data_IF_120685150260
#
_entry.id   IF_120685150260
#
_cell.length_a   1.000
_cell.length_b   1.000
_cell.length_c   1.000
_cell.angle_alpha   90.00
_cell.angle_beta   90.00
_cell.angle_gamma   90.00
#
_symmetry.space_group_name_H-M   'P 1'
#
loop_
_entity.id
_entity.type
_entity.pdbx_description
1 polymer ?
#
# COMPACT_ATOMS: atom_id res chain seq x y z
N UNK A 1 -27.00 -40.56 -8.65
CA UNK A 1 -27.52 -38.55 -8.69
C UNK A 1 -26.50 -38.22 -9.89
N UNK A 2 -26.97 -38.14 -11.01
CA UNK A 2 -26.00 -37.50 -12.48
C UNK A 2 -25.88 -36.36 -12.28
N UNK A 3 -23.97 -36.31 -12.45
CA UNK A 3 -23.68 -35.33 -12.93
C UNK A 3 -23.80 -34.74 -14.43
N UNK A 4 -24.63 -34.10 -14.51
CA UNK A 4 -24.95 -32.92 -15.96
C UNK A 4 -24.07 -32.06 -16.17
N UNK A 5 -22.52 -32.77 -16.19
CA UNK A 5 -21.71 -31.58 -16.43
C UNK A 5 -22.04 -30.35 -17.51
N UNK A 6 -22.74 -29.50 -17.52
CA UNK A 6 -23.17 -28.05 -18.28
C UNK A 6 -22.41 -27.40 -18.59
N UNK A 7 -21.54 -27.16 -19.64
CA UNK A 7 -20.17 -26.45 -19.81
C UNK A 7 -20.67 -24.47 -19.52
N UNK A 8 -21.67 -24.57 -19.43
CA UNK A 8 -21.69 -22.70 -18.76
C UNK A 8 -21.69 -22.95 -17.51
N UNK A 9 -21.88 -24.08 -16.66
CA UNK A 9 -21.67 -23.67 -15.19
C UNK A 9 -20.48 -23.51 -14.74
N UNK A 10 -19.70 -24.01 -15.45
CA UNK A 10 -17.53 -25.03 -15.63
C UNK A 10 -17.23 -23.32 -16.01
N UNK A 11 -17.74 -22.28 -16.66
CA UNK A 11 -17.19 -20.81 -17.39
C UNK A 11 -17.16 -20.39 -16.15
N UNK A 12 -18.89 -20.03 -15.75
CA UNK A 12 -19.42 -19.20 -14.49
C UNK A 12 -18.83 -19.29 -13.45
N UNK A 13 -18.23 -20.73 -12.70
CA UNK A 13 -17.01 -20.20 -11.78
C UNK A 13 -15.89 -20.45 -12.08
N UNK A 14 -15.30 -20.17 -13.34
CA UNK A 14 -14.18 -20.33 -13.51
C UNK A 14 -13.60 -18.58 -13.64
N UNK A 15 -15.19 -17.94 -13.90
CA UNK A 15 -15.09 -16.21 -14.09
C UNK A 15 -15.38 -15.70 -12.59
N UNK A 16 -16.28 -16.43 -11.78
CA UNK A 16 -16.38 -15.72 -10.21
C UNK A 16 -15.25 -15.92 -9.46
N UNK A 17 -14.33 -17.32 -9.94
CA UNK A 17 -12.85 -17.78 -9.06
C UNK A 17 -11.85 -16.51 -9.66
N UNK A 18 -11.92 -15.91 -10.73
CA UNK A 18 -10.74 -15.01 -11.36
C UNK A 18 -10.98 -13.42 -10.85
N UNK A 19 -12.85 -12.89 -10.50
CA UNK A 19 -13.02 -11.69 -10.11
C UNK A 19 -12.66 -11.95 -8.88
N UNK A 20 -12.64 -12.82 -7.56
CA UNK A 20 -12.56 -13.54 -6.11
C UNK A 20 -10.79 -13.10 -6.03
N UNK A 21 -10.01 -13.18 -7.29
CA UNK A 21 -8.70 -12.93 -7.35
C UNK A 21 -8.26 -11.85 -7.28
N UNK A 22 -8.77 -11.15 -8.55
CA UNK A 22 -8.69 -9.35 -8.35
C UNK A 22 -9.33 -8.82 -7.54
N UNK A 23 -10.09 -8.96 -6.63
CA UNK A 23 -10.78 -8.74 -5.88
C UNK A 23 -10.13 -8.93 -4.24
N UNK A 24 -8.91 -9.39 -4.21
CA UNK A 24 -7.88 -9.01 -2.77
C UNK A 24 -8.33 -8.07 -2.71
N UNK A 25 -9.32 -7.47 -1.56
CA UNK A 25 -9.42 -6.26 -0.44
C UNK A 25 -7.86 -6.69 0.15
N UNK A 26 -7.25 -5.78 -0.43
CA UNK A 26 -5.64 -5.66 0.54
C UNK A 26 -5.68 -5.90 1.84
N UNK A 27 -5.72 -6.50 2.60
CA UNK A 27 -6.84 -6.78 4.02
C UNK A 27 -6.50 -5.72 5.04
N UNK A 28 -7.58 -5.68 5.49
CA UNK A 28 -7.65 -4.48 6.61
C UNK A 28 -6.88 -3.73 6.31
N UNK A 29 -6.39 -3.23 5.04
CA UNK A 29 -5.60 -2.22 5.54
C UNK A 29 -5.94 -0.87 6.33
N UNK A 30 -5.63 -0.11 7.30
CA UNK A 30 -6.20 1.17 7.62
C UNK A 30 -6.45 2.22 6.56
N UNK A 31 -7.06 2.43 5.91
CA UNK A 31 -7.64 3.18 4.92
C UNK A 31 -6.08 4.02 4.58
N UNK A 32 -5.69 4.06 3.45
CA UNK A 32 -4.49 4.83 3.28
C UNK A 32 -4.53 6.08 3.25
N UNK A 33 -4.51 6.54 4.59
CA UNK A 33 -4.72 7.68 4.90
C UNK A 33 -3.44 8.93 5.00
N UNK A 34 -3.56 9.60 3.73
CA UNK A 34 -2.04 10.34 3.54
C UNK A 34 -1.78 11.38 4.55
N UNK A 35 -2.85 11.94 5.21
CA UNK A 35 -2.93 12.93 6.39
C UNK A 35 -2.43 12.21 7.56
N UNK A 36 -2.24 11.24 7.89
CA UNK A 36 -1.47 10.46 8.95
C UNK A 36 -0.02 10.12 8.77
N UNK A 37 0.49 10.77 7.10
CA UNK A 37 1.38 10.92 7.26
C UNK A 37 1.93 12.69 6.96
N UNK A 38 1.50 13.39 7.44
CA UNK A 38 1.77 14.79 7.33
C UNK A 38 2.62 15.35 8.37
N UNK A 39 2.53 14.61 9.80
CA UNK A 39 3.50 14.26 11.02
C UNK A 39 4.82 14.03 10.53
N UNK A 40 5.35 13.76 9.07
CA UNK A 40 6.38 13.09 8.54
C UNK A 40 7.19 13.94 7.55
N UNK A 41 6.24 14.58 7.12
CA UNK A 41 6.72 15.88 6.06
C UNK A 41 8.09 16.48 6.56
N UNK A 42 7.90 16.65 7.50
CA UNK A 42 9.18 17.79 7.82
C UNK A 42 10.64 16.49 7.72
N UNK A 43 10.79 15.68 7.32
CA UNK A 43 11.39 14.66 7.39
C UNK A 43 11.53 14.28 6.25
N UNK A 44 10.34 14.43 5.29
CA UNK A 44 10.43 13.91 3.87
C UNK A 44 10.95 14.45 3.06
N UNK A 45 10.59 15.92 3.24
CA UNK A 45 10.72 17.12 2.59
C UNK A 45 12.04 17.94 2.97
N UNK A 46 12.22 18.01 4.31
CA UNK A 46 13.58 18.31 4.97
C UNK A 46 14.55 17.87 5.01
N UNK A 47 14.29 16.46 5.22
CA UNK A 47 15.33 15.27 5.91
C UNK A 47 15.79 15.52 7.62
N UNK A 48 14.16 16.17 7.94
CA UNK A 48 14.91 16.19 9.58
C UNK A 48 14.84 14.81 10.11
N UNK A 49 14.91 14.63 11.67
CA UNK A 49 14.79 13.21 12.08
C UNK A 49 13.41 12.90 12.16
N UNK A 50 13.08 11.69 11.79
CA UNK A 50 11.52 11.71 12.51
C UNK A 50 11.22 11.45 13.85
N UNK A 51 10.13 11.65 14.31
CA UNK A 51 9.60 11.26 15.12
C UNK A 51 8.90 10.06 15.29
N UNK A 52 8.80 9.51 16.69
CA UNK A 52 8.03 8.12 17.32
C UNK A 52 7.18 8.21 16.37
N UNK A 53 6.38 9.00 16.49
CA UNK A 53 4.92 9.03 15.91
C UNK A 53 4.75 9.06 14.48
N UNK A 54 5.72 9.34 13.77
CA UNK A 54 6.24 9.55 12.56
C UNK A 54 6.28 8.09 11.95
N UNK A 55 7.17 7.77 12.54
CA UNK A 55 7.74 5.76 12.55
C UNK A 55 6.38 5.24 12.86
N UNK A 56 5.59 5.17 13.75
CA UNK A 56 4.45 4.41 14.19
C UNK A 56 3.40 4.68 12.69
N UNK A 57 2.92 5.83 12.36
CA UNK A 57 2.12 5.85 11.37
C UNK A 57 2.83 4.83 9.97
N UNK A 58 3.89 5.79 9.48
CA UNK A 58 4.64 4.70 8.59
C UNK A 58 4.98 3.31 8.59
N UNK A 59 4.86 2.89 10.19
CA UNK A 59 5.00 1.20 9.92
C UNK A 59 3.65 0.74 10.14
N UNK A 60 2.26 1.54 10.13
CA UNK A 60 0.82 0.88 10.35
C UNK A 60 0.71 1.22 8.71
N UNK A 61 1.14 1.60 7.63
CA UNK A 61 0.54 1.89 6.54
C UNK A 61 1.77 1.94 5.54
N UNK A 62 2.48 0.35 5.89
CA UNK A 62 3.61 -0.38 5.04
C UNK A 62 2.92 -0.43 3.33
N UNK A 63 1.92 -0.88 3.76
CA UNK A 63 1.06 -1.41 2.57
C UNK A 63 0.55 -0.76 1.79
N UNK A 64 0.30 0.97 2.56
CA UNK A 64 0.04 1.73 1.21
C UNK A 64 1.34 2.73 0.63
N UNK A 65 2.32 1.98 0.71
CA UNK A 65 3.40 3.70 0.00
C UNK A 65 3.68 3.44 -1.33
N UNK A 66 3.51 2.06 -1.98
CA UNK A 66 3.06 1.77 -3.68
C UNK A 66 1.85 2.64 -3.78
N UNK A 67 1.44 3.22 -3.60
CA UNK A 67 -0.16 3.64 -3.67
C UNK A 67 0.53 5.22 -3.56
N UNK A 68 0.91 5.40 -2.67
CA UNK A 68 1.54 6.72 -2.88
C UNK A 68 2.20 7.35 -3.83
N UNK A 69 3.42 6.11 -3.81
CA UNK A 69 4.58 6.44 -5.01
C UNK A 69 3.84 6.81 -6.21
N UNK A 70 2.55 6.21 -6.14
CA UNK A 70 1.97 5.87 -7.99
C UNK A 70 0.93 7.27 -7.95
N UNK A 71 0.98 7.95 -7.11
CA UNK A 71 -0.39 9.20 -7.33
C UNK A 71 0.76 10.26 -7.21
N UNK A 72 0.56 10.91 -8.73
CA UNK A 72 1.19 11.99 -9.41
C UNK A 72 1.65 13.14 -8.55
N UNK A 73 0.39 13.64 -6.88
CA UNK A 73 1.04 14.53 -5.92
C UNK A 73 1.79 14.20 -4.88
N UNK A 74 1.76 13.11 -4.77
CA UNK A 74 2.86 12.36 -3.46
C UNK A 74 3.94 11.72 -4.16
N UNK A 75 3.48 10.96 -5.25
CA UNK A 75 4.84 10.42 -5.77
C UNK A 75 6.12 10.74 -5.59
N UNK A 76 6.58 12.21 -5.92
CA UNK A 76 7.45 13.19 -6.12
C UNK A 76 8.09 13.01 -4.29
N UNK A 77 7.35 13.25 -3.35
CA UNK A 77 8.18 13.49 -2.27
C UNK A 77 8.55 11.71 -1.77
N UNK A 78 7.27 10.92 -1.69
CA UNK A 78 8.04 9.30 -1.35
C UNK A 78 8.91 8.71 -2.34
N UNK A 79 9.22 9.11 -3.68
CA UNK A 79 10.31 8.81 -4.24
C UNK A 79 11.62 9.77 -3.95
N UNK A 80 11.68 10.71 -3.15
CA UNK A 80 12.33 11.69 -2.68
C UNK A 80 13.86 10.83 -1.85
N UNK A 81 14.81 10.84 -2.14
CA UNK A 81 16.24 10.51 -1.31
C UNK A 81 15.88 10.90 0.35
N UNK A 82 14.84 11.74 1.00
CA UNK A 82 14.75 12.13 1.92
C UNK A 82 13.71 11.28 2.58
N UNK A 83 12.55 10.69 1.91
CA UNK A 83 11.84 9.70 2.12
C UNK A 83 12.35 8.53 2.23
N UNK A 84 13.02 7.99 2.15
CA UNK A 84 14.13 7.01 1.63
C UNK A 84 14.84 6.74 2.76
N UNK A 85 15.56 7.73 3.12
CA UNK A 85 16.49 8.12 4.10
C UNK A 85 15.13 7.80 5.90
N UNK A 86 13.93 8.57 5.20
CA UNK A 86 13.06 8.52 6.78
C UNK A 86 12.83 7.34 7.41
N UNK A 87 12.68 6.39 5.88
CA UNK A 87 11.85 5.22 6.34
C UNK A 87 13.35 3.75 7.04
N UNK A 88 14.31 4.68 6.37
CA UNK A 88 15.68 3.62 6.99
C UNK A 88 15.63 3.79 8.43
N UNK A 89 15.74 4.96 8.36
CA UNK A 89 15.82 5.76 10.26
C UNK A 89 14.73 5.30 11.01
N UNK A 90 13.81 5.13 10.31
CA UNK A 90 12.43 4.26 11.28
C UNK A 90 12.67 2.83 11.26
N UNK A 91 13.47 2.45 10.66
CA UNK A 91 14.00 0.91 10.74
C UNK A 91 13.16 0.21 9.62
N UNK A 92 12.25 1.31 8.25
CA UNK A 92 11.22 0.12 7.51
C UNK A 92 11.95 -0.41 6.43
N UNK A 93 11.51 -1.29 5.87
CA UNK A 93 11.71 -1.13 4.56
C UNK A 93 11.55 -0.47 3.42
N UNK A 94 12.05 -0.21 2.70
CA UNK A 94 12.14 0.83 1.24
C UNK A 94 11.07 -0.31 0.72
N UNK A 95 9.93 0.54 0.49
CA UNK A 95 9.26 -0.08 -0.84
C UNK A 95 9.54 -0.16 -2.09
N UNK A 96 9.85 -1.40 -3.04
CA UNK A 96 9.88 -1.55 -4.78
C UNK A 96 8.92 -1.48 -4.90
N UNK A 97 8.49 -0.37 -5.52
CA UNK A 97 7.20 0.07 -6.33
C UNK A 97 7.75 0.10 -7.65
#
# INVERSE_FOLDING_TARGET
MAMKKNPSVAVVALMLALVVLAAAPGGARAACDASQLAVCVSAITGGAPPTTVCCANLKAQQGCFCQYAKDPAYGRYIKSPNARKTLESCHLAVPTC
#
